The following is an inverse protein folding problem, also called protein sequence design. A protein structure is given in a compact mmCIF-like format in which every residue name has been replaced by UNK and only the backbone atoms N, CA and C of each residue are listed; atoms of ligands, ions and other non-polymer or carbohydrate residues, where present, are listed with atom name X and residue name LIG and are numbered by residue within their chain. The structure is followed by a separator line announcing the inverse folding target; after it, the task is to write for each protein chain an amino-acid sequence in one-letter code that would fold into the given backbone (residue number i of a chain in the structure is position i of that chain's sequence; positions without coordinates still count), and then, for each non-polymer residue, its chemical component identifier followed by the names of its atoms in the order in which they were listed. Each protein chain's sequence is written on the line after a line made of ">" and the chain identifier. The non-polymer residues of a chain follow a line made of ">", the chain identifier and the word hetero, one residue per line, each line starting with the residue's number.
data_IF_339007769323
#
_entry.id   IF_339007769323
#
_cell.length_a   1.000
_cell.length_b   1.000
_cell.length_c   1.000
_cell.angle_alpha   90.00
_cell.angle_beta   90.00
_cell.angle_gamma   90.00
#
_symmetry.space_group_name_H-M   'P 1'
#
loop_
_entity.id
_entity.type
_entity.pdbx_description
1 polymer ?
#
# COMPACT_ATOMS: atom_id res chain seq x y z
N UNK A 1 -35.54 -15.95 19.29
CA UNK A 1 -34.87 -15.34 18.05
C UNK A 1 -34.51 -14.25 18.39
N UNK A 2 -33.41 -13.97 17.70
CA UNK A 2 -32.24 -13.28 16.54
C UNK A 2 -31.33 -13.36 16.40
N UNK A 3 -31.06 -14.11 15.37
CA UNK A 3 -29.94 -14.35 14.67
C UNK A 3 -29.59 -13.68 13.72
N UNK A 4 -28.77 -12.70 13.44
CA UNK A 4 -28.25 -11.90 12.65
C UNK A 4 -27.58 -12.43 11.40
N UNK A 5 -27.44 -12.69 10.25
CA UNK A 5 -26.83 -13.49 9.25
C UNK A 5 -25.64 -13.07 9.19
N UNK A 6 -24.37 -13.61 9.66
CA UNK A 6 -22.87 -12.81 9.31
C UNK A 6 -22.63 -13.04 7.84
N UNK A 7 -21.88 -12.20 7.60
CA UNK A 7 -22.09 -11.61 5.85
C UNK A 7 -20.22 -11.95 5.81
N UNK A 8 -20.18 -12.76 4.57
CA UNK A 8 -18.96 -13.48 4.49
C UNK A 8 -18.49 -12.49 3.34
N UNK A 9 -17.00 -12.22 3.85
CA UNK A 9 -16.04 -11.63 3.33
C UNK A 9 -15.47 -12.46 2.00
N UNK A 10 -15.30 -11.81 0.51
CA UNK A 10 -15.28 -12.27 -0.02
C UNK A 10 -13.23 -12.73 -0.09
N UNK A 11 -12.98 -14.12 -0.74
CA UNK A 11 -11.68 -14.81 -0.55
C UNK A 11 -11.36 -13.72 -1.60
N UNK A 12 -10.06 -13.26 -1.88
CA UNK A 12 -9.22 -13.02 -2.62
C UNK A 12 -8.57 -13.64 -2.76
N UNK A 13 -8.69 -14.63 -4.09
CA UNK A 13 -7.87 -15.70 -4.76
C UNK A 13 -7.08 -14.79 -5.51
N UNK A 14 -5.91 -14.90 -5.55
CA UNK A 14 -4.62 -15.03 -6.22
C UNK A 14 -4.73 -16.17 -7.16
N UNK A 15 -4.90 -16.10 -8.86
CA UNK A 15 -4.99 -16.75 -10.25
C UNK A 15 -4.45 -15.77 -10.96
N UNK A 16 -3.50 -16.07 -11.33
CA UNK A 16 -2.68 -15.46 -12.33
C UNK A 16 -3.65 -15.58 -13.59
N UNK A 17 -3.41 -14.20 -13.86
CA UNK A 17 -3.52 -13.86 -15.29
C UNK A 17 -2.17 -12.77 -15.33
N UNK A 18 -1.21 -13.26 -15.55
CA UNK A 18 0.50 -12.95 -16.23
C UNK A 18 0.10 -11.26 -16.59
N UNK A 19 0.78 -10.78 -15.56
CA UNK A 19 1.59 -9.60 -15.11
C UNK A 19 2.32 -10.04 -13.87
N UNK A 20 3.43 -10.23 -14.01
CA UNK A 20 4.85 -10.10 -13.11
C UNK A 20 4.96 -9.13 -12.97
N UNK A 21 4.46 -8.74 -11.59
CA UNK A 21 4.67 -7.19 -10.89
C UNK A 21 5.99 -6.80 -11.32
N UNK A 22 7.39 -7.35 -11.47
CA UNK A 22 8.48 -7.05 -12.27
C UNK A 22 8.19 -6.70 -14.04
N UNK A 23 7.36 -7.23 -14.01
CA UNK A 23 7.02 -6.77 -15.86
C UNK A 23 6.30 -5.33 -15.98
N UNK A 24 5.73 -4.37 -14.52
CA UNK A 24 4.80 -3.47 -14.25
C UNK A 24 5.49 -2.81 -13.91
N UNK A 25 6.67 -2.90 -13.06
CA UNK A 25 7.64 -1.96 -12.65
C UNK A 25 8.23 -1.35 -13.38
N UNK A 26 9.15 -2.04 -14.23
CA UNK A 26 9.47 -1.96 -15.62
C UNK A 26 8.98 -0.88 -16.75
N UNK A 27 7.43 -1.06 -17.03
CA UNK A 27 7.30 -0.23 -17.95
C UNK A 27 6.34 1.06 -16.94
N UNK A 28 6.30 1.47 -16.24
CA UNK A 28 6.27 2.10 -15.27
C UNK A 28 7.57 3.61 -15.36
N UNK A 29 8.90 2.31 -14.89
CA UNK A 29 10.01 3.36 -15.16
C UNK A 29 9.95 3.63 -16.88
N UNK A 30 9.66 2.60 -17.84
CA UNK A 30 10.31 3.23 -19.34
C UNK A 30 9.51 4.90 -19.33
N UNK A 31 8.04 4.82 -19.14
CA UNK A 31 7.05 5.95 -19.27
C UNK A 31 7.80 7.26 -18.82
N UNK A 32 9.01 7.04 -17.37
CA UNK A 32 9.16 8.29 -16.73
C UNK A 32 10.57 8.83 -17.50
N UNK A 33 11.05 8.20 -18.78
CA UNK A 33 12.19 8.46 -19.04
C UNK A 33 12.14 8.91 -20.79
N UNK A 34 10.67 9.02 -21.29
CA UNK A 34 10.43 9.57 -22.68
C UNK A 34 9.47 10.56 -22.26
N UNK A 35 9.70 11.07 -21.94
CA UNK A 35 9.30 12.70 -22.33
C UNK A 35 9.70 13.79 -23.11
N UNK A 36 9.63 13.88 -24.33
CA UNK A 36 9.71 15.02 -25.66
C UNK A 36 10.25 16.39 -24.66
N UNK A 37 10.96 16.76 -24.62
CA UNK A 37 10.55 18.52 -24.64
C UNK A 37 9.56 19.23 -25.19
N UNK A 38 8.41 19.63 -25.34
CA UNK A 38 7.37 20.38 -25.89
C UNK A 38 5.89 20.07 -25.43
N UNK A 39 5.18 20.67 -24.74
CA UNK A 39 3.78 21.33 -24.95
C UNK A 39 3.01 20.22 -24.54
N UNK A 40 1.52 20.04 -23.43
CA UNK A 40 0.69 19.13 -23.02
C UNK A 40 -0.08 19.71 -23.99
N UNK A 41 -0.27 19.03 -25.25
CA UNK A 41 -1.77 18.30 -25.76
C UNK A 41 -2.06 17.16 -25.12
N UNK A 42 -3.56 17.17 -24.71
CA UNK A 42 -3.45 15.13 -24.59
C UNK A 42 -4.05 14.82 -25.53
N UNK A 43 -3.83 13.20 -25.89
CA UNK A 43 -4.11 12.06 -27.11
C UNK A 43 -5.77 12.10 -26.91
N UNK A 44 -6.66 12.52 -28.39
CA UNK A 44 -7.85 12.11 -28.50
C UNK A 44 -8.08 10.35 -28.02
N UNK A 45 -9.45 10.29 -27.36
CA UNK A 45 -9.59 8.81 -26.77
C UNK A 45 -10.69 8.43 -28.21
N UNK A 46 -10.65 7.30 -28.64
CA UNK A 46 -11.41 7.01 -29.50
C UNK A 46 -13.12 6.30 -28.64
N UNK A 47 -14.13 6.88 -29.22
CA UNK A 47 -15.36 6.49 -28.70
C UNK A 47 -15.75 5.55 -29.18
N UNK A 48 -16.54 5.05 -27.73
CA UNK A 48 -17.21 3.75 -27.73
C UNK A 48 -18.55 4.03 -28.45
N UNK A 49 -18.95 3.26 -29.55
CA UNK A 49 -20.45 3.11 -30.11
C UNK A 49 -21.42 2.90 -28.97
N UNK A 50 -22.56 3.87 -29.32
CA UNK A 50 -23.98 3.60 -28.65
C UNK A 50 -24.55 2.06 -28.93
N UNK A 51 -25.03 1.50 -27.77
CA UNK A 51 -25.79 0.51 -27.99
C UNK A 51 -27.12 0.73 -26.97
N UNK A 52 -28.05 1.36 -27.24
CA UNK A 52 -29.44 1.38 -26.68
C UNK A 52 -30.20 0.12 -26.25
N UNK A 53 -29.96 -0.77 -24.54
CA UNK A 53 -31.16 -1.39 -24.06
C UNK A 53 -31.63 -0.85 -22.86
N UNK A 54 -32.97 -0.44 -23.04
CA UNK A 54 -33.43 -0.25 -22.00
C UNK A 54 -34.41 -1.24 -21.03
N UNK A 55 -33.83 -0.97 -19.89
CA UNK A 55 -34.78 -2.19 -18.68
C UNK A 55 -34.73 -0.99 -17.72
N UNK A 56 -35.92 -0.54 -17.18
CA UNK A 56 -36.63 -0.08 -16.19
C UNK A 56 -36.51 -0.99 -14.66
N UNK A 57 -36.07 0.21 -13.64
CA UNK A 57 -37.04 0.08 -11.99
C UNK A 57 -36.66 0.70 -10.90
N UNK A 58 -37.21 2.21 -10.87
CA UNK A 58 -37.48 2.61 -9.37
C UNK A 58 -36.48 2.59 -8.74
N UNK A 59 -35.95 3.81 -9.00
CA UNK A 59 -35.86 4.75 -7.42
C UNK A 59 -35.91 6.26 -7.40
N UNK A 60 -36.95 7.04 -6.83
CA UNK A 60 -37.52 8.60 -6.68
C UNK A 60 -35.72 9.40 -6.19
N UNK A 61 -34.81 9.75 -6.64
CA UNK A 61 -34.04 10.84 -6.30
C UNK A 61 -34.02 12.11 -7.70
N UNK A 62 -35.08 12.87 -7.67
CA UNK A 62 -35.17 14.15 -8.17
C UNK A 62 -34.11 14.76 -7.61
N UNK A 63 -33.55 15.61 -8.19
CA UNK A 63 -32.97 16.50 -8.44
C UNK A 63 -31.64 16.66 -8.67
N UNK A 64 -31.30 17.23 -10.44
CA UNK A 64 -30.49 18.05 -10.40
C UNK A 64 -29.18 17.39 -11.41
N UNK A 65 -29.76 16.21 -12.11
CA UNK A 65 -29.23 15.58 -13.79
C UNK A 65 -29.86 16.59 -14.70
N UNK A 66 -29.77 17.89 -14.76
CA UNK A 66 -30.08 18.28 -15.56
C UNK A 66 -29.34 19.89 -16.10
N UNK A 67 -28.09 19.61 -16.48
CA UNK A 67 -27.13 20.79 -16.72
C UNK A 67 -26.14 20.11 -17.49
N UNK A 68 -26.68 19.81 -18.77
CA UNK A 68 -26.18 20.05 -20.09
C UNK A 68 -25.70 21.81 -20.21
N UNK A 69 -24.49 21.92 -20.25
CA UNK A 69 -23.66 23.23 -21.00
C UNK A 69 -25.03 24.98 -20.57
N UNK A 70 -25.18 25.11 -19.51
CA UNK A 70 -25.55 26.13 -19.06
C UNK A 70 -23.96 27.01 -18.19
N UNK A 71 -23.71 27.50 -19.21
CA UNK A 71 -22.86 28.58 -18.53
C UNK A 71 -22.71 28.96 -17.13
N UNK A 72 -22.45 28.42 -15.79
CA UNK A 72 -22.23 28.74 -14.61
C UNK A 72 -21.95 30.32 -14.46
N UNK A 73 -22.40 31.43 -13.99
CA UNK A 73 -22.52 32.84 -13.78
C UNK A 73 -21.36 32.74 -12.92
N UNK A 74 -20.20 33.25 -13.17
CA UNK A 74 -19.44 33.28 -12.55
C UNK A 74 -19.71 34.32 -11.32
N UNK A 75 -20.25 35.05 -11.02
CA UNK A 75 -20.42 36.06 -9.95
C UNK A 75 -21.74 35.77 -8.69
N UNK A 76 -22.40 34.51 -9.63
CA UNK A 76 -23.36 34.26 -8.90
C UNK A 76 -22.83 33.68 -7.83
N UNK A 77 -23.55 34.19 -6.14
CA UNK A 77 -23.67 33.79 -4.93
C UNK A 77 -23.10 32.12 -5.03
N UNK A 78 -24.00 31.33 -5.50
CA UNK A 78 -23.72 29.96 -5.44
C UNK A 78 -22.53 29.55 -6.52
N UNK A 79 -21.99 29.98 -7.21
CA UNK A 79 -20.59 29.70 -7.73
C UNK A 79 -19.63 30.34 -6.51
N UNK A 80 -19.75 31.58 -6.21
CA UNK A 80 -18.64 31.85 -5.22
C UNK A 80 -18.78 30.85 -3.83
N UNK A 81 -20.13 30.20 -3.24
CA UNK A 81 -19.66 29.25 -2.00
C UNK A 81 -19.39 28.30 -2.69
N UNK A 82 -19.58 27.56 -4.31
CA UNK A 82 -18.99 26.08 -4.37
C UNK A 82 -17.58 26.56 -4.39
N UNK A 83 -16.87 27.19 -5.00
CA UNK A 83 -15.48 27.55 -5.42
C UNK A 83 -15.15 27.92 -3.86
N UNK A 84 -15.25 28.19 -2.73
CA UNK A 84 -14.60 28.39 -1.07
C UNK A 84 -14.75 27.22 -0.49
N UNK A 85 -15.59 26.50 -0.76
CA UNK A 85 -16.06 24.84 -0.79
C UNK A 85 -14.67 24.15 -1.31
N UNK A 86 -14.25 24.48 -2.26
CA UNK A 86 -13.69 23.53 -3.46
C UNK A 86 -12.34 24.22 -2.93
N UNK A 87 -11.88 25.33 -2.90
CA UNK A 87 -10.59 25.83 -2.44
C UNK A 87 -10.02 25.19 -0.88
N UNK A 88 -11.05 25.20 0.27
CA UNK A 88 -10.75 24.66 1.58
C UNK A 88 -10.74 23.03 1.45
N UNK A 89 -11.54 22.56 0.22
CA UNK A 89 -11.09 21.02 0.27
C UNK A 89 -9.81 20.62 -0.70
N UNK A 90 -9.50 21.48 -1.39
CA UNK A 90 -8.06 21.52 -2.27
C UNK A 90 -6.79 21.77 -0.89
N UNK A 91 -7.22 22.83 -0.33
CA UNK A 91 -5.52 23.13 0.90
C UNK A 91 -5.84 21.69 1.97
N UNK A 92 -7.06 21.21 2.15
CA UNK A 92 -7.43 19.99 3.38
C UNK A 92 -6.56 18.71 2.66
N UNK A 93 -6.62 18.60 1.43
CA UNK A 93 -6.04 17.49 0.71
C UNK A 93 -4.75 17.63 0.11
N UNK A 94 -4.20 18.53 0.25
CA UNK A 94 -2.26 19.39 0.32
C UNK A 94 -2.15 18.93 1.36
N UNK A 95 -2.68 19.39 2.57
CA UNK A 95 -2.31 18.84 3.63
C UNK A 95 -2.23 17.34 4.18
N UNK A 96 -2.88 17.01 3.42
CA UNK A 96 -3.33 15.93 3.82
C UNK A 96 -2.21 14.56 3.62
N UNK A 97 -1.80 15.14 2.23
CA UNK A 97 -0.43 14.32 1.28
C UNK A 97 0.60 14.91 1.74
N UNK A 98 0.64 15.96 1.92
CA UNK A 98 2.16 16.70 2.83
C UNK A 98 2.60 16.15 4.20
N UNK A 99 1.42 15.92 4.76
CA UNK A 99 1.28 15.03 6.20
C UNK A 99 1.87 13.32 6.03
N UNK A 100 0.97 13.09 5.11
CA UNK A 100 1.17 11.18 4.49
C UNK A 100 2.66 11.37 4.18
N UNK A 101 3.39 12.34 3.54
CA UNK A 101 4.92 12.14 2.99
C UNK A 101 5.70 12.42 3.77
N UNK A 102 5.33 13.45 5.02
CA UNK A 102 6.29 13.26 6.31
C UNK A 102 6.07 12.11 7.59
N UNK A 103 5.02 12.12 7.87
CA UNK A 103 4.71 10.49 7.92
C UNK A 103 5.74 9.22 7.68
N UNK A 104 5.56 9.15 5.97
CA UNK A 104 6.21 8.40 5.33
C UNK A 104 7.79 8.70 5.69
N UNK A 105 8.15 9.29 5.60
CA UNK A 105 9.80 9.73 5.64
C UNK A 105 10.34 9.53 7.36
N UNK A 106 9.31 10.04 8.09
CA UNK A 106 9.29 9.23 10.03
C UNK A 106 9.70 8.02 9.73
N UNK A 107 8.44 6.83 9.15
CA UNK A 107 8.57 5.50 9.31
C UNK A 107 10.03 5.06 8.89
N UNK A 108 10.18 5.34 7.47
CA UNK A 108 11.66 5.08 7.21
C UNK A 108 12.89 5.24 8.01
N UNK A 109 12.90 6.59 8.71
CA UNK A 109 14.09 6.58 9.91
C UNK A 109 13.77 5.90 11.20
N UNK A 110 12.18 5.50 11.23
CA UNK A 110 12.12 4.65 12.57
C UNK A 110 12.68 3.05 12.13
N UNK A 111 11.97 2.73 10.94
CA UNK A 111 12.46 1.37 10.35
C UNK A 111 14.34 1.22 10.53
N UNK A 112 14.65 1.82 9.83
CA UNK A 112 16.17 2.22 9.61
C UNK A 112 16.89 1.75 10.94
N UNK A 113 16.53 2.56 11.71
CA UNK A 113 17.02 2.62 13.22
C UNK A 113 16.71 1.28 14.23
N UNK A 114 15.27 0.41 13.83
CA UNK A 114 15.49 -0.52 14.53
C UNK A 114 15.96 -1.90 13.74
N UNK A 115 16.19 -1.49 12.46
CA UNK A 115 16.70 -2.75 11.71
C UNK A 115 18.53 -2.77 12.04
N UNK A 116 19.19 -1.58 12.19
CA UNK A 116 20.25 -1.13 12.88
C UNK A 116 19.91 -2.19 14.61
N UNK A 117 19.10 -1.67 15.45
CA UNK A 117 19.16 -2.24 16.71
C UNK A 117 18.97 -4.04 16.51
N UNK A 118 18.58 -4.21 15.45
CA UNK A 118 17.92 -6.17 15.34
C UNK A 118 19.59 -6.68 14.95
N UNK A 119 20.38 -6.33 13.69
CA UNK A 119 21.10 -6.62 13.74
C UNK A 119 22.66 -6.72 14.75
N UNK A 120 22.43 -5.20 15.52
CA UNK A 120 23.29 -5.68 16.41
C UNK A 120 22.92 -6.58 17.40
N UNK A 121 21.76 -7.24 17.68
CA UNK A 121 21.31 -7.95 18.70
C UNK A 121 21.76 -9.37 17.79
N UNK A 122 21.87 -9.30 16.58
CA UNK A 122 21.82 -10.92 15.83
C UNK A 122 23.18 -11.14 16.10
N UNK A 123 23.97 -10.21 15.99
CA UNK A 123 25.80 -9.87 15.50
C UNK A 123 25.81 -10.45 17.36
N UNK A 124 25.53 -10.04 18.43
CA UNK A 124 25.56 -10.37 19.69
C UNK A 124 25.42 -11.60 19.94
N UNK A 125 24.30 -12.11 19.80
CA UNK A 125 23.62 -13.44 19.67
C UNK A 125 24.89 -14.25 18.60
N UNK A 126 25.46 -13.97 17.49
CA UNK A 126 25.95 -14.79 17.01
C UNK A 126 27.59 -14.93 17.53
N UNK A 127 28.21 -13.87 18.42
CA UNK A 127 29.39 -13.68 18.71
C UNK A 127 29.19 -14.82 20.12
N UNK A 128 28.10 -14.74 20.42
CA UNK A 128 28.26 -15.98 21.62
C UNK A 128 27.94 -17.23 21.96
N UNK A 129 26.84 -17.52 20.76
CA UNK A 129 26.91 -18.82 19.70
C UNK A 129 28.25 -19.43 19.72
N UNK A 130 28.98 -18.45 18.78
CA UNK A 130 30.26 -18.98 18.71
C UNK A 130 31.18 -19.39 19.53
N UNK A 131 31.18 -18.26 20.88
CA UNK A 131 32.14 -18.25 21.82
C UNK A 131 31.63 -19.74 22.38
N UNK A 132 30.18 -19.96 22.78
CA UNK A 132 30.05 -21.04 23.51
C UNK A 132 30.53 -22.31 22.53
N UNK A 133 30.33 -22.20 21.00
CA UNK A 133 31.03 -23.61 20.15
C UNK A 133 32.23 -23.52 20.69
N UNK A 134 33.23 -22.67 20.73
CA UNK A 134 34.42 -22.50 20.49
C UNK A 134 35.14 -22.87 22.34
N UNK A 135 33.73 -22.69 23.21
CA UNK A 135 34.53 -23.05 24.42
C UNK A 135 34.18 -24.77 24.52
N UNK A 136 33.12 -25.23 24.30
CA UNK A 136 33.04 -27.05 24.03
C UNK A 136 33.82 -27.84 23.11
N UNK A 137 34.56 -26.87 21.89
CA UNK A 137 35.83 -27.72 21.14
C UNK A 137 36.89 -27.62 21.99
N UNK A 138 37.25 -26.55 22.68
CA UNK A 138 38.63 -26.57 23.60
C UNK A 138 38.04 -27.43 25.08
N UNK A 139 37.45 -28.25 25.14
CA UNK A 139 37.21 -28.96 26.25
C UNK A 139 37.33 -29.97 25.32
N UNK A 140 38.46 -30.82 26.00
CA UNK A 140 38.92 -32.12 25.09
C UNK A 140 38.07 -32.99 25.87
N UNK A 141 37.56 -34.40 24.79
CA UNK A 141 36.43 -35.57 25.10
C UNK A 141 36.90 -36.01 26.10
N UNK A 142 37.52 -35.51 27.50
CA UNK A 142 37.43 -36.32 29.09
C UNK A 142 36.75 -36.30 30.14
N UNK A 143 35.67 -35.54 29.91
CA UNK A 143 34.52 -35.58 31.04
C UNK A 143 33.23 -35.71 30.68
N UNK A 144 32.77 -35.27 29.80
CA UNK A 144 31.45 -35.98 29.13
C UNK A 144 31.04 -37.80 29.25
N UNK A 145 32.15 -38.46 29.06
CA UNK A 145 32.33 -39.74 29.17
C UNK A 145 32.61 -40.30 30.81
N UNK A 146 31.35 -40.49 31.84
CA UNK A 146 31.44 -40.47 33.14
C UNK A 146 30.48 -40.75 33.94
N UNK A 147 29.28 -40.64 33.41
CA UNK A 147 28.18 -40.91 34.25
C UNK A 147 26.78 -41.91 33.62
N UNK A 148 27.14 -42.65 32.73
CA UNK A 148 26.34 -43.73 32.02
C UNK A 148 26.59 -44.79 32.34
N UNK A 149 27.44 -45.30 33.63
CA UNK A 149 28.12 -47.34 33.80
C UNK A 149 27.89 -47.02 35.43
N UNK A 150 26.93 -46.80 36.00
CA UNK A 150 26.79 -47.30 37.12
C UNK A 150 25.76 -48.66 37.13
N UNK A 151 26.64 -50.06 37.06
CA UNK A 151 26.59 -51.45 37.34
C UNK A 151 25.30 -51.89 38.04
N UNK A 152 24.89 -53.09 37.91
CA UNK A 152 24.51 -54.04 38.49
C UNK A 152 23.03 -54.64 38.98
N UNK A 153 22.12 -55.61 38.71
CA UNK A 153 21.73 -57.36 39.39
C UNK A 153 20.40 -56.77 39.40
#
# INVERSE_FOLDING_TARGET
>A
MFNAPIKQESDWSDSDVSSSLPSQIERCAQTSVSLPTGQPTPPTTPEPMSSAVSNSKSSPRKAGRERGKKSVDRYSVEYRQRRERNNIAVRKSRDKAKRRNLEMQQKMIELGAENDRLHKTIEQLTRELTGLRDFFKQIPNSSFVGSTSIESR
#
